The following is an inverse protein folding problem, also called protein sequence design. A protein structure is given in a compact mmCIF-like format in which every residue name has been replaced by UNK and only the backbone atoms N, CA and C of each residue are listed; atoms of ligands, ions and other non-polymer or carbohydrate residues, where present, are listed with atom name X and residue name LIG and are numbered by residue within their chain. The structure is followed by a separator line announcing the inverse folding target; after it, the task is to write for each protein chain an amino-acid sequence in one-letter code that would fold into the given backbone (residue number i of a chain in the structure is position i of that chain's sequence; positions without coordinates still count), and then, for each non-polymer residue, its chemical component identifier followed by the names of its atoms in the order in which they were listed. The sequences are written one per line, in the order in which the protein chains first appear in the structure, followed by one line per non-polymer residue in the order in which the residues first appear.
data_IF_485141558608
#
_entry.id   IF_485141558608
#
_cell.length_a   1.000
_cell.length_b   1.000
_cell.length_c   1.000
_cell.angle_alpha   90.00
_cell.angle_beta   90.00
_cell.angle_gamma   90.00
#
_symmetry.space_group_name_H-M   'P 1'
#
loop_
_entity.id
_entity.type
_entity.pdbx_description
1 polymer ?
#
# COMPACT_ATOMS: atom_id res chain seq x y z
N UNK A 1 6.07 -12.77 11.83
CA UNK A 1 6.08 -11.59 11.57
C UNK A 1 5.11 -11.09 10.25
N UNK A 2 3.94 -10.25 10.36
CA UNK A 2 3.09 -9.60 9.19
C UNK A 2 3.72 -9.06 8.12
N UNK A 3 3.87 -9.45 6.97
CA UNK A 3 3.99 -8.77 5.91
C UNK A 3 3.08 -7.97 5.27
N UNK A 4 3.76 -6.53 5.16
CA UNK A 4 2.88 -5.40 4.52
C UNK A 4 3.40 -4.84 3.31
N UNK A 5 2.51 -4.85 2.45
CA UNK A 5 2.88 -3.95 1.23
C UNK A 5 2.39 -2.25 1.96
N UNK A 6 2.77 -1.73 1.12
CA UNK A 6 2.43 -0.31 1.52
C UNK A 6 1.96 0.68 0.23
N UNK A 7 1.15 1.51 -0.06
CA UNK A 7 1.17 2.62 -1.15
C UNK A 7 0.97 4.20 -0.67
N UNK A 8 2.34 4.58 -0.53
CA UNK A 8 2.58 5.79 0.56
C UNK A 8 2.19 6.80 -1.19
N UNK A 9 0.69 7.30 -0.81
CA UNK A 9 -0.39 8.08 -2.14
C UNK A 9 -0.12 9.63 -1.60
N UNK A 10 0.22 10.62 -2.51
CA UNK A 10 0.85 12.22 -2.64
C UNK A 10 -0.30 13.11 -3.34
N UNK A 11 -1.01 12.56 -4.15
CA UNK A 11 -2.53 13.18 -4.76
C UNK A 11 -3.89 12.89 -4.05
N UNK A 12 -4.56 13.58 -4.28
CA UNK A 12 -6.24 13.52 -3.98
C UNK A 12 -6.51 13.12 -2.73
N UNK A 13 -7.51 12.48 -2.42
CA UNK A 13 -8.14 12.04 -1.27
C UNK A 13 -8.46 10.34 -1.28
N UNK A 14 -8.11 9.87 -0.32
CA UNK A 14 -8.76 8.18 -0.34
C UNK A 14 -9.95 7.80 -1.31
N UNK A 15 -10.55 7.63 -1.89
CA UNK A 15 -11.02 6.99 -2.99
C UNK A 15 -12.23 6.23 -2.18
N UNK A 16 -13.04 6.10 -2.76
CA UNK A 16 -14.32 5.26 -1.99
C UNK A 16 -13.62 3.56 -2.43
N UNK A 17 -13.86 2.47 -1.31
CA UNK A 17 -13.13 1.22 -1.61
C UNK A 17 -14.26 0.80 -2.67
N UNK A 18 -15.33 0.87 -3.16
CA UNK A 18 -15.99 0.44 -3.85
C UNK A 18 -15.93 1.37 -5.49
N UNK A 19 -14.67 2.61 -5.62
CA UNK A 19 -14.85 2.60 -6.86
C UNK A 19 -13.28 1.82 -6.83
N UNK A 20 -12.54 1.66 -5.62
CA UNK A 20 -11.21 0.64 -6.11
C UNK A 20 -11.60 -0.94 -6.76
N UNK A 21 -12.37 -1.49 -6.23
CA UNK A 21 -12.87 -2.50 -6.05
C UNK A 21 -13.47 -3.08 -7.57
N UNK A 22 -14.01 -1.71 -8.23
CA UNK A 22 -14.48 -1.79 -9.49
C UNK A 22 -13.43 -1.88 -10.68
N UNK A 23 -12.57 -0.86 -10.32
CA UNK A 23 -11.35 -0.41 -11.30
C UNK A 23 -10.09 -1.84 -11.02
N UNK A 24 -10.22 -2.62 -10.13
CA UNK A 24 -9.48 -4.05 -10.17
C UNK A 24 -10.79 -5.43 -10.74
N UNK A 25 -11.81 -5.19 -10.72
CA UNK A 25 -12.93 -6.31 -11.33
C UNK A 25 -12.82 -5.73 -12.94
N UNK A 26 -12.71 -4.68 -13.16
CA UNK A 26 -12.39 -3.90 -14.59
C UNK A 26 -11.17 -4.54 -15.85
N UNK A 27 -10.29 -5.07 -14.45
CA UNK A 27 -8.90 -6.10 -14.92
C UNK A 27 -8.93 -7.47 -14.75
N UNK A 28 -10.24 -8.11 -14.84
CA UNK A 28 -10.37 -9.55 -14.46
C UNK A 28 -9.77 -9.75 -13.01
N UNK A 29 -9.57 -8.84 -12.27
CA UNK A 29 -9.72 -9.67 -10.55
C UNK A 29 -10.51 -9.49 -9.74
N UNK A 30 -11.44 -10.86 -9.05
CA UNK A 30 -12.82 -10.33 -7.83
C UNK A 30 -12.31 -10.08 -6.95
N UNK A 31 -12.59 -9.44 -5.98
CA UNK A 31 -12.35 -8.61 -4.87
C UNK A 31 -13.76 -8.88 -3.96
N UNK A 32 -13.73 -9.56 -3.22
CA UNK A 32 -15.10 -9.78 -2.39
C UNK A 32 -14.39 -9.02 -0.81
N UNK A 33 -15.49 -8.31 -0.11
CA UNK A 33 -15.10 -8.05 1.41
C UNK A 33 -15.52 -8.43 1.95
N UNK A 34 -14.85 -8.78 3.61
CA UNK A 34 -15.48 -9.55 4.44
C UNK A 34 -15.74 -8.37 5.99
N UNK A 35 -17.09 -7.84 6.43
CA UNK A 35 -18.10 -8.22 5.84
C UNK A 35 -18.38 -8.09 4.33
N UNK A 36 -19.67 -8.42 3.91
CA UNK A 36 -20.33 -8.39 2.46
C UNK A 36 -20.63 -6.93 2.47
N UNK A 37 -20.54 -6.27 1.78
CA UNK A 37 -20.98 -4.58 1.35
C UNK A 37 -20.10 -3.44 1.77
N UNK A 38 -19.14 -3.94 2.30
CA UNK A 38 -18.33 -2.59 3.04
C UNK A 38 -17.85 -1.73 1.63
N UNK A 39 -18.38 -0.71 1.84
CA UNK A 39 -18.32 0.34 0.72
C UNK A 39 -16.93 1.79 0.74
N UNK A 40 -16.65 1.56 2.23
CA UNK A 40 -15.67 2.62 2.48
C UNK A 40 -14.78 2.35 3.09
N UNK A 41 -13.65 3.51 3.49
CA UNK A 41 -12.61 3.07 4.13
C UNK A 41 -13.14 3.27 5.79
N UNK A 42 -12.67 2.44 7.06
CA UNK A 42 -12.90 2.33 8.40
C UNK A 42 -12.11 2.58 9.30
N UNK A 43 -12.25 2.81 10.45
CA UNK A 43 -10.95 2.54 11.36
C UNK A 43 -10.10 0.92 11.56
N UNK A 44 -11.15 0.28 11.22
CA UNK A 44 -11.10 -0.98 10.81
C UNK A 44 -10.16 -1.60 9.57
N UNK A 45 -9.44 -2.29 9.17
CA UNK A 45 -8.97 -3.21 8.20
C UNK A 45 -10.00 -4.03 7.49
N UNK A 46 -10.02 -3.74 5.63
CA UNK A 46 -11.12 -4.24 5.50
C UNK A 46 -10.39 -5.88 4.94
N UNK A 47 -10.63 -7.13 5.27
CA UNK A 47 -10.66 -7.80 4.66
C UNK A 47 -11.27 -8.37 3.13
N UNK A 48 -9.96 -9.02 2.37
CA UNK A 48 -10.04 -8.66 1.07
C UNK A 48 -10.32 -10.26 0.52
N UNK A 49 -11.00 -10.75 -0.07
CA UNK A 49 -11.10 -12.09 -0.07
C UNK A 49 -10.95 -12.33 -1.60
N UNK A 50 -9.53 -12.74 -1.88
CA UNK A 50 -9.43 -13.01 -3.99
C UNK A 50 -9.53 -14.35 -4.03
N UNK A 51 -9.98 -15.37 -3.34
CA UNK A 51 -9.87 -17.14 -4.10
C UNK A 51 -10.81 -17.48 -3.20
N UNK A 52 -12.07 -18.34 -2.77
CA UNK A 52 -12.01 -18.76 -1.92
C UNK A 52 -11.71 -19.71 -1.09
N UNK A 53 -11.76 -19.78 0.42
CA UNK A 53 -11.02 -20.78 0.98
C UNK A 53 -9.93 -20.27 1.11
N UNK A 54 -9.03 -19.38 1.09
CA UNK A 54 -8.10 -18.56 1.08
C UNK A 54 -8.00 -17.57 1.99
N UNK A 55 -6.76 -17.19 2.77
CA UNK A 55 -7.40 -16.57 3.98
C UNK A 55 -7.09 -14.89 3.33
N UNK A 56 -8.02 -14.28 3.34
CA UNK A 56 -7.67 -12.77 2.95
C UNK A 56 -6.66 -12.01 3.31
N UNK A 57 -6.62 -10.78 2.43
CA UNK A 57 -5.51 -9.70 2.73
C UNK A 57 -6.51 -8.97 3.27
N UNK A 58 -5.18 -8.02 4.45
CA UNK A 58 -6.25 -7.08 5.15
C UNK A 58 -5.88 -5.31 4.54
N UNK A 59 -6.76 -4.57 4.27
CA UNK A 59 -6.33 -3.23 3.39
C UNK A 59 -7.12 -2.54 4.47
N UNK A 60 -6.42 -1.44 4.40
CA UNK A 60 -6.84 0.10 5.71
C UNK A 60 -6.10 0.92 4.92
N UNK A 61 -6.46 2.21 5.43
CA UNK A 61 -6.20 3.50 4.95
C UNK A 61 -6.06 4.63 5.84
N UNK A 62 -4.79 5.30 6.36
CA UNK A 62 -4.46 5.95 7.32
C UNK A 62 -4.25 7.53 6.36
N UNK A 63 -5.01 8.13 7.15
CA UNK A 63 -4.85 9.79 6.83
C UNK A 63 -3.70 10.29 7.35
N UNK A 64 -2.39 11.37 6.69
CA UNK A 64 -1.89 12.41 7.24
C UNK A 64 -2.39 13.54 7.37
N UNK A 65 -3.09 13.52 8.76
CA UNK A 65 -4.14 14.69 8.91
C UNK A 65 -3.73 15.42 9.97
N UNK A 66 -2.28 15.30 10.48
CA UNK A 66 -1.51 16.20 11.04
C UNK A 66 -0.23 14.80 12.10
N UNK A 67 0.75 15.91 12.35
CA UNK A 67 2.01 14.98 13.20
C UNK A 67 1.48 13.75 14.24
N UNK A 68 0.17 13.72 14.80
CA UNK A 68 -0.10 12.78 15.44
C UNK A 68 -0.62 11.48 15.07
N UNK A 69 -1.16 11.56 13.47
CA UNK A 69 -1.37 11.06 12.71
C UNK A 69 -0.58 9.50 12.35
N UNK A 70 -1.10 8.25 12.33
CA UNK A 70 -0.71 7.11 12.09
C UNK A 70 0.10 7.22 10.99
N UNK A 71 -0.12 7.56 9.98
CA UNK A 71 0.52 7.95 8.82
C UNK A 71 1.19 8.80 8.30
N UNK A 72 1.71 9.98 9.51
CA UNK A 72 3.05 10.80 9.88
C UNK A 72 4.28 10.34 10.80
N UNK A 73 3.24 8.99 11.65
CA UNK A 73 4.18 8.23 12.60
C UNK A 73 4.83 7.38 11.27
N UNK A 74 4.33 6.45 10.50
CA UNK A 74 4.58 5.69 9.63
C UNK A 74 6.11 6.47 8.89
N UNK A 75 5.51 7.70 7.96
CA UNK A 75 5.96 8.24 7.46
C UNK A 75 7.52 9.06 8.04
N UNK A 76 7.19 9.21 8.92
CA UNK A 76 8.94 9.94 9.49
C UNK A 76 9.93 8.66 10.20
N UNK A 77 9.22 7.31 10.53
CA UNK A 77 10.14 6.15 10.31
C UNK A 77 10.77 5.85 9.10
N UNK A 78 10.04 5.74 7.93
CA UNK A 78 10.33 5.40 6.55
C UNK A 78 11.75 6.52 5.97
N UNK A 79 11.32 7.75 6.25
CA UNK A 79 12.28 8.71 6.04
C UNK A 79 13.38 8.72 7.21
N UNK A 80 13.61 8.11 8.18
CA UNK A 80 14.52 8.00 8.77
C UNK A 80 15.39 7.29 8.45
N UNK A 81 15.17 5.54 8.10
CA UNK A 81 15.59 4.50 7.22
C UNK A 81 16.07 5.00 6.25
N UNK A 82 15.46 5.85 5.13
CA UNK A 82 15.96 6.58 3.93
C UNK A 82 16.99 7.30 3.88
N UNK A 83 17.43 8.33 5.03
CA UNK A 83 18.08 8.82 5.38
C UNK A 83 19.64 8.08 5.17
N UNK A 84 19.74 7.24 6.01
CA UNK A 84 20.61 5.99 6.78
C UNK A 84 21.26 5.41 5.34
N UNK A 85 20.39 5.75 4.32
CA UNK A 85 21.15 5.45 3.19
C UNK A 85 21.96 5.87 2.37
N UNK A 86 23.13 5.71 2.38
CA UNK A 86 24.30 6.81 1.80
C UNK A 86 24.63 6.43 0.47
N UNK A 87 23.72 5.10 -0.21
CA UNK A 87 24.61 5.09 -1.56
C UNK A 87 22.65 5.18 -2.47
N UNK A 88 23.36 5.42 -3.75
CA UNK A 88 21.93 6.79 -4.39
C UNK A 88 21.62 7.43 -3.80
N UNK A 89 22.02 8.36 -3.98
CA UNK A 89 21.81 10.00 -3.29
C UNK A 89 20.42 10.65 -3.70
N UNK A 90 20.39 10.20 -5.02
CA UNK A 90 19.42 11.11 -5.80
C UNK A 90 18.30 9.90 -6.42
N UNK A 91 17.85 8.92 -5.85
CA UNK A 91 16.96 8.08 -5.37
C UNK A 91 16.07 8.16 -4.12
N UNK A 92 17.59 8.39 -2.89
CA UNK A 92 16.99 8.53 -1.70
C UNK A 92 16.59 9.32 -1.84
N UNK A 93 16.86 10.98 -2.25
CA UNK A 93 15.95 12.36 -1.99
C UNK A 93 14.75 12.22 -2.66
N UNK A 94 14.71 11.50 -3.65
CA UNK A 94 12.91 11.16 -4.70
C UNK A 94 12.19 10.52 -3.86
N UNK A 95 12.63 9.18 -3.04
CA UNK A 95 11.78 8.65 -1.62
C UNK A 95 11.36 9.47 -0.98
N UNK A 96 12.36 10.26 0.03
CA UNK A 96 12.19 11.06 0.44
C UNK A 96 11.42 12.30 0.56
N UNK A 97 11.26 12.94 -0.46
CA UNK A 97 10.47 14.03 -1.30
C UNK A 97 9.25 13.47 -1.36
N UNK A 98 9.09 12.16 -1.94
CA UNK A 98 7.52 11.43 -2.05
C UNK A 98 7.31 11.25 -0.20
N UNK A 99 7.71 11.05 0.11
CA UNK A 99 7.39 10.45 1.96
C UNK A 99 6.75 11.68 2.46
N UNK A 100 7.49 12.91 2.62
CA UNK A 100 7.16 14.19 3.35
C UNK A 100 5.78 15.07 2.53
N UNK A 101 5.95 14.41 0.81
CA UNK A 101 4.27 14.50 0.50
C UNK A 101 3.09 13.74 0.52
N UNK A 102 3.51 12.53 0.94
CA UNK A 102 2.21 11.48 1.44
C UNK A 102 1.07 12.39 2.39
N UNK A 103 0.09 12.32 1.79
CA UNK A 103 -1.15 12.40 2.28
C UNK A 103 -2.05 11.69 3.08
N UNK A 104 -1.94 10.37 2.20
CA UNK A 104 -2.80 8.89 2.69
C UNK A 104 -1.70 7.57 2.26
N UNK A 105 -1.70 6.89 3.54
CA UNK A 105 -1.60 5.94 3.18
C UNK A 105 -2.17 4.68 2.72
N UNK A 106 -2.16 3.72 1.86
CA UNK A 106 -2.72 2.05 2.05
C UNK A 106 -1.70 1.38 2.30
N UNK A 107 -2.40 0.34 3.35
CA UNK A 107 -1.55 -0.72 4.00
C UNK A 107 -2.40 -1.57 3.51
N UNK A 108 -1.49 -3.15 3.31
CA UNK A 108 -2.09 -4.09 3.02
C UNK A 108 -1.30 -5.06 3.80
N UNK A 109 -1.94 -5.96 4.69
CA UNK A 109 -1.07 -7.06 4.94
C UNK A 109 -1.23 -8.10 4.68
N UNK A 110 -0.33 -9.31 3.80
CA UNK A 110 -0.85 -10.04 3.63
C UNK A 110 -0.16 -11.61 4.97
N UNK A 111 -1.16 -12.74 4.41
CA UNK A 111 -1.14 -14.16 4.97
C UNK A 111 0.28 -15.20 4.47
N UNK A 112 1.47 -14.16 4.31
CA UNK A 112 2.31 -14.87 3.66
C UNK A 112 2.60 -16.56 3.28
N UNK A 113 2.33 -17.40 4.68
CA UNK A 113 1.88 -18.70 4.22
C UNK A 113 1.05 -19.17 3.54
N UNK A 114 0.16 -18.50 3.24
CA UNK A 114 -1.53 -19.26 2.08
C UNK A 114 -1.82 -18.03 1.31
N UNK A 115 -0.78 -17.14 1.02
CA UNK A 115 -0.89 -16.14 -0.18
C UNK A 115 -0.15 -16.96 -1.39
N UNK A 116 -1.59 -16.85 -2.71
CA UNK A 116 -0.84 -17.56 -3.52
C UNK A 116 -0.82 -16.44 -4.78
N UNK A 117 -0.25 -17.44 -5.94
CA UNK A 117 0.01 -16.35 -7.52
C UNK A 117 -1.21 -15.65 -7.40
N UNK A 118 -2.44 -16.09 -7.26
CA UNK A 118 -3.39 -15.31 -7.77
C UNK A 118 -3.73 -13.85 -6.37
N UNK A 119 -3.29 -14.65 -5.26
CA UNK A 119 -3.35 -13.45 -4.06
C UNK A 119 -2.43 -12.27 -4.88
N UNK A 120 -1.14 -12.80 -4.95
CA UNK A 120 0.14 -11.53 -5.71
C UNK A 120 -0.51 -10.82 -6.68
N UNK A 121 -1.12 -11.36 -7.72
CA UNK A 121 -1.65 -10.65 -8.62
C UNK A 121 -2.91 -9.94 -7.90
N UNK A 122 -4.03 -9.88 -7.37
CA UNK A 122 -4.76 -9.22 -6.96
C UNK A 122 -4.51 -8.09 -6.10
N UNK A 123 -3.38 -8.36 -5.09
CA UNK A 123 -3.08 -7.33 -4.24
C UNK A 123 -1.77 -6.50 -4.97
N UNK A 124 -1.46 -6.71 -5.96
CA UNK A 124 -0.49 -5.81 -7.17
C UNK A 124 -1.44 -5.29 -8.11
N UNK A 125 -2.74 -5.57 -8.78
CA UNK A 125 -3.54 -5.15 -9.44
C UNK A 125 -4.60 -3.95 -8.40
N UNK A 126 -4.85 -4.43 -7.19
CA UNK A 126 -4.89 -3.85 -6.04
C UNK A 126 -4.41 -2.24 -6.22
N UNK A 127 -3.33 -2.61 -5.33
CA UNK A 127 -1.99 -1.49 -5.34
C UNK A 127 -2.09 -0.10 -6.37
N UNK A 128 -1.96 -0.76 -7.49
CA UNK A 128 -2.19 -0.69 -8.69
C UNK A 128 -3.09 0.95 -9.51
N UNK A 129 -4.00 0.35 -8.68
CA UNK A 129 -5.12 1.81 -8.53
C UNK A 129 -4.68 2.90 -7.70
N UNK A 130 -3.67 2.90 -6.80
CA UNK A 130 -3.73 4.02 -6.02
C UNK A 130 -2.17 4.53 -7.09
N UNK A 131 -1.42 3.84 -7.18
CA UNK A 131 -0.32 4.02 -7.78
C UNK A 131 -0.51 4.86 -9.45
N UNK A 132 -1.61 4.80 -9.67
CA UNK A 132 -1.91 5.53 -11.35
C UNK A 132 -2.97 5.87 -10.91
N UNK A 133 -4.04 6.32 -10.17
CA UNK A 133 -4.68 7.26 -9.92
C UNK A 133 -4.35 8.64 -8.48
N UNK A 134 -3.27 8.57 -7.58
CA UNK A 134 -2.83 9.16 -6.63
C UNK A 134 -1.22 9.24 -6.58
N UNK A 135 -0.78 9.01 -7.47
CA UNK A 135 0.94 9.33 -7.43
C UNK A 135 1.30 8.37 -6.20
N UNK A 136 0.75 7.17 -6.37
CA UNK A 136 1.40 5.97 -5.38
C UNK A 136 2.94 5.72 -5.88
N UNK A 137 3.60 5.45 -4.13
CA UNK A 137 4.79 5.26 -4.40
C UNK A 137 4.56 3.69 -3.38
N UNK A 138 5.08 1.94 -3.99
CA UNK A 138 4.86 0.87 -3.04
C UNK A 138 6.29 1.27 -2.06
N UNK A 139 5.89 0.34 -1.16
CA UNK A 139 6.89 0.20 -0.19
C UNK A 139 6.45 -1.85 0.04
N UNK A 140 7.36 -2.43 0.22
CA UNK A 140 7.17 -3.45 0.49
C UNK A 140 8.42 -4.24 1.59
N UNK A 141 7.73 -4.85 2.51
CA UNK A 141 8.82 -5.24 3.49
C UNK A 141 9.81 -6.18 3.79
N UNK A 142 10.76 -5.84 4.51
CA UNK A 142 12.57 -6.46 4.19
C UNK A 142 12.96 -6.51 2.48
N UNK A 143 12.53 -5.04 1.82
CA UNK A 143 13.00 -4.58 0.64
C UNK A 143 13.05 -3.77 0.29
N UNK A 144 11.84 -3.31 0.18
CA UNK A 144 12.24 -1.25 -0.06
C UNK A 144 10.62 -0.55 -1.08
N UNK A 145 11.25 0.50 -1.31
CA UNK A 145 10.69 1.31 -2.44
C UNK A 145 11.04 0.89 -3.54
N UNK A 146 9.55 0.56 -4.24
CA UNK A 146 9.32 1.15 -5.83
C UNK A 146 8.66 1.92 -6.58
N UNK A 147 9.31 1.99 -7.85
CA UNK A 147 8.98 3.46 -8.67
C UNK A 147 8.68 2.15 -10.21
N UNK A 148 7.77 2.36 -11.11
CA UNK A 148 7.19 2.35 -12.32
C UNK A 148 7.70 0.30 -12.04
N UNK A 149 7.35 -0.31 -11.10
CA UNK A 149 7.44 -1.92 -10.90
C UNK A 149 8.91 -2.50 -10.15
N UNK A 150 9.70 -0.85 -10.63
CA UNK A 150 10.92 -1.64 -10.20
C UNK A 150 11.78 -1.04 -9.14
N UNK A 151 12.23 -2.00 -8.35
CA UNK A 151 13.02 -1.39 -6.99
C UNK A 151 13.64 -0.19 -7.07
N UNK A 152 13.67 0.94 -6.34
CA UNK A 152 13.84 2.27 -6.42
C UNK A 152 15.12 2.08 -5.19
N UNK A 153 14.71 1.54 -3.97
CA UNK A 153 15.70 2.04 -3.18
C UNK A 153 15.36 0.53 -2.16
N UNK A 154 16.32 -0.10 -1.45
CA UNK A 154 16.57 -1.31 -1.03
C UNK A 154 16.56 -0.53 0.81
N UNK A 155 15.55 -1.18 1.51
CA UNK A 155 15.71 -0.66 3.00
C UNK A 155 16.45 -2.01 3.21
N UNK A 156 17.74 -2.04 3.84
CA UNK A 156 18.16 -2.94 4.80
C UNK A 156 17.12 -3.37 5.90
N UNK A 157 16.57 -5.04 5.73
CA UNK A 157 16.23 -5.79 6.72
C UNK A 157 17.00 -5.98 8.08
#
# INVERSE_FOLDING_TARGET
MAYYFRVFCTEGEPPALTDVLKWVSDRGVTLRTEPAGITAWSSAPVKLIYEEGRAPFLADVDLNNGPDSLAAQEIDEFLDMVREINRFPRKRERVAEHLEKTRFIVACQIPVEDFTDAGFHAIDVFMAYFVVHHNGMVQADGQGFYEDGKISIELAA
#
